data_IF_014726843283
#
_entry.id   IF_014726843283
#
_cell.length_a   1.000
_cell.length_b   1.000
_cell.length_c   1.000
_cell.angle_alpha   90.00
_cell.angle_beta   90.00
_cell.angle_gamma   90.00
#
_symmetry.space_group_name_H-M   'P 1'
#
loop_
_entity.id
_entity.type
_entity.pdbx_description
1 polymer ?
#
# COMPACT_ATOMS: atom_id res chain seq x y z
N UNK A 1 -17.50 3.56 -3.46
CA UNK A 1 -17.35 4.49 -2.82
C UNK A 1 -17.70 5.25 -1.88
N UNK A 2 -18.86 6.05 -1.93
CA UNK A 2 -19.31 6.86 -1.15
C UNK A 2 -20.32 5.96 -0.34
N UNK A 3 -20.97 4.66 -0.29
CA UNK A 3 -21.33 3.67 0.77
C UNK A 3 -20.72 3.02 1.12
N UNK A 4 -19.16 2.53 1.21
CA UNK A 4 -18.30 2.40 1.45
C UNK A 4 -17.82 3.06 2.27
N UNK A 5 -17.82 3.96 2.48
CA UNK A 5 -17.05 5.19 3.28
C UNK A 5 -18.17 5.21 4.64
N UNK A 6 -19.28 5.41 4.42
CA UNK A 6 -20.35 5.24 5.48
C UNK A 6 -20.16 4.29 6.35
N UNK A 7 -19.78 3.07 5.87
CA UNK A 7 -19.75 1.76 6.84
C UNK A 7 -18.95 1.86 8.43
N UNK A 8 -19.80 1.61 9.13
CA UNK A 8 -19.47 1.51 10.67
C UNK A 8 -18.82 0.00 11.12
N UNK A 9 -18.38 0.19 12.25
CA UNK A 9 -17.78 -1.40 12.66
C UNK A 9 -18.51 -2.28 13.03
N UNK A 10 -19.72 -1.68 12.86
CA UNK A 10 -21.61 -3.11 13.15
C UNK A 10 -21.48 -3.81 11.90
N UNK A 11 -21.15 -2.64 10.38
CA UNK A 11 -21.63 -3.04 9.35
C UNK A 11 -20.31 -4.25 8.86
N UNK A 12 -19.82 -5.49 9.21
CA UNK A 12 -18.47 -5.99 8.31
C UNK A 12 -19.38 -6.43 6.96
N UNK A 13 -20.73 -7.09 6.94
CA UNK A 13 -20.80 -7.92 5.73
C UNK A 13 -21.20 -6.95 4.54
N UNK A 14 -21.63 -5.75 4.84
CA UNK A 14 -21.99 -4.68 4.09
C UNK A 14 -20.62 -4.09 3.25
N UNK A 15 -19.51 -4.06 4.51
CA UNK A 15 -18.22 -3.39 3.90
C UNK A 15 -17.88 -4.36 3.48
N UNK A 16 -17.72 -5.70 3.41
CA UNK A 16 -17.01 -6.63 2.39
C UNK A 16 -17.74 -6.71 0.72
N UNK A 17 -18.77 -6.82 0.49
CA UNK A 17 -19.85 -6.65 0.05
C UNK A 17 -19.90 -5.36 -0.95
N UNK A 18 -19.61 -4.35 -0.31
CA UNK A 18 -19.53 -3.20 -1.36
C UNK A 18 -17.54 -3.16 -1.92
N UNK A 19 -17.03 -3.36 -0.88
CA UNK A 19 -15.64 -3.39 -1.22
C UNK A 19 -15.11 -4.65 -2.83
N UNK A 20 -16.01 -5.91 -2.88
CA UNK A 20 -16.16 -6.57 -3.84
C UNK A 20 -17.06 -5.96 -4.97
N UNK A 21 -17.77 -5.07 -4.55
CA UNK A 21 -17.91 -4.29 -5.81
C UNK A 21 -17.13 -3.15 -6.07
N UNK A 22 -16.48 -2.67 -5.42
CA UNK A 22 -15.30 -1.83 -5.95
C UNK A 22 -14.15 -2.03 -6.61
N UNK A 23 -13.96 -3.68 -6.36
CA UNK A 23 -12.80 -4.15 -7.51
C UNK A 23 -13.66 -5.17 -8.45
N UNK A 24 -15.16 -5.40 -8.23
CA UNK A 24 -15.90 -6.03 -9.57
C UNK A 24 -15.01 -7.60 -9.23
N UNK A 25 -14.52 -7.84 -8.19
CA UNK A 25 -14.18 -9.29 -8.02
C UNK A 25 -14.57 -9.18 -6.31
N UNK A 26 -14.08 -10.87 -6.01
CA UNK A 26 -14.08 -10.93 -4.37
C UNK A 26 -12.40 -10.74 -3.95
N UNK A 27 -12.32 -9.78 -2.82
CA UNK A 27 -10.76 -10.03 -2.58
C UNK A 27 -10.98 -10.61 -1.29
N UNK A 28 -9.96 -10.77 -0.82
CA UNK A 28 -9.32 -11.18 0.47
C UNK A 28 -8.48 -10.02 1.24
N UNK A 29 -9.21 -9.40 1.74
CA UNK A 29 -8.11 -8.01 2.30
C UNK A 29 -9.02 -7.30 3.19
N UNK A 30 -8.49 -6.59 4.11
CA UNK A 30 -9.24 -5.54 4.88
C UNK A 30 -9.10 -4.08 4.92
N UNK A 31 -9.76 -3.22 4.29
CA UNK A 31 -9.81 -1.98 3.87
C UNK A 31 -10.39 -0.96 5.16
N UNK A 32 -9.87 0.00 5.78
CA UNK A 32 -10.42 0.57 6.62
C UNK A 32 -10.88 2.01 5.61
N UNK A 33 -12.29 2.16 5.79
CA UNK A 33 -13.25 3.53 5.71
C UNK A 33 -12.77 4.78 6.54
N UNK A 34 -12.15 5.36 5.83
CA UNK A 34 -12.31 6.30 4.41
C UNK A 34 -11.43 5.21 3.15
N UNK A 35 -11.87 5.05 2.05
CA UNK A 35 -11.10 4.54 1.14
C UNK A 35 -11.41 5.37 -0.09
N UNK A 36 -10.32 5.88 -1.02
CA UNK A 36 -10.73 6.57 -2.30
C UNK A 36 -9.41 6.16 -3.28
N UNK A 37 -10.07 6.13 -4.13
CA UNK A 37 -9.69 5.86 -5.96
C UNK A 37 -10.86 6.73 -6.82
N UNK A 38 -9.95 6.38 -7.99
CA UNK A 38 -10.84 6.86 -9.30
C UNK A 38 -12.20 5.67 -9.49
N UNK A 39 -11.28 4.76 -10.23
CA UNK A 39 -12.20 3.60 -10.67
C UNK A 39 -12.48 2.58 -10.01
N UNK A 40 -11.79 1.74 -8.74
CA UNK A 40 -11.60 0.73 -8.12
C UNK A 40 -11.20 -0.87 -8.81
N UNK A 41 -12.02 -0.32 -10.40
CA UNK A 41 -11.82 -1.95 -10.59
C UNK A 41 -10.49 -2.08 -11.81
N UNK A 42 -9.79 -0.86 -11.94
CA UNK A 42 -8.05 -0.73 -12.23
C UNK A 42 -7.32 -1.50 -10.89
N UNK A 43 -7.51 -1.78 -9.79
CA UNK A 43 -6.81 -2.10 -8.65
C UNK A 43 -6.82 -3.62 -8.87
N UNK A 44 -5.74 -4.34 -8.34
CA UNK A 44 -5.75 -5.76 -8.49
C UNK A 44 -4.97 -5.90 -7.24
N UNK A 45 -5.58 -6.82 -5.91
CA UNK A 45 -5.29 -6.83 -4.64
C UNK A 45 -5.06 -8.67 -4.26
N UNK A 46 -3.74 -8.75 -3.77
CA UNK A 46 -3.54 -10.30 -3.41
C UNK A 46 -4.13 -10.48 -2.04
N UNK A 47 -3.79 -11.67 -1.63
CA UNK A 47 -4.44 -12.36 -0.45
C UNK A 47 -3.87 -11.65 0.87
N UNK A 48 -4.25 -11.25 1.97
CA UNK A 48 -3.58 -11.37 3.10
C UNK A 48 -3.71 -9.39 3.38
N UNK A 49 -4.03 -8.55 2.24
CA UNK A 49 -3.61 -7.59 2.46
C UNK A 49 -4.00 -6.45 3.79
N UNK A 50 -3.88 -5.35 4.09
CA UNK A 50 -4.41 -4.46 4.94
C UNK A 50 -4.48 -3.39 4.53
N UNK A 51 -5.11 -2.26 4.39
CA UNK A 51 -5.24 -1.01 3.90
C UNK A 51 -5.98 -0.55 5.16
N UNK A 52 -5.36 0.56 5.48
CA UNK A 52 -5.59 1.72 6.67
C UNK A 52 -6.38 2.83 6.05
N UNK A 53 -6.50 3.35 7.08
CA UNK A 53 -7.64 4.79 6.63
C UNK A 53 -7.09 5.88 5.95
N UNK A 54 -7.90 6.49 5.37
CA UNK A 54 -7.33 7.50 4.16
C UNK A 54 -6.32 7.00 2.92
N UNK A 55 -6.38 5.78 3.03
CA UNK A 55 -5.86 5.97 1.38
C UNK A 55 -6.19 6.20 0.37
N UNK A 56 -5.50 6.43 -0.93
CA UNK A 56 -5.97 7.15 -1.92
C UNK A 56 -5.43 6.47 -3.17
N UNK A 57 -5.87 5.81 -4.09
CA UNK A 57 -5.53 5.11 -4.74
C UNK A 57 -5.79 5.78 -6.18
N UNK A 58 -5.22 6.33 -7.22
CA UNK A 58 -5.78 6.97 -7.98
C UNK A 58 -5.16 5.81 -9.47
N UNK A 59 -6.17 5.45 -9.92
CA UNK A 59 -6.52 4.39 -10.57
C UNK A 59 -6.61 4.22 -12.13
N UNK A 60 -6.17 5.39 -12.75
CA UNK A 60 -6.34 5.83 -14.24
C UNK A 60 -5.69 5.06 -15.41
N UNK A 61 -4.42 4.27 -14.28
CA UNK A 61 -3.85 3.24 -14.63
C UNK A 61 -4.13 2.11 -13.70
N UNK A 62 -3.02 1.03 -13.89
CA UNK A 62 -2.83 -0.50 -13.08
C UNK A 62 -2.35 0.21 -12.21
N UNK A 63 -2.88 -0.46 -10.97
CA UNK A 63 -2.36 -0.50 -9.40
C UNK A 63 -2.56 -2.33 -9.30
N UNK A 64 -1.27 -2.81 -9.00
CA UNK A 64 -1.07 -4.07 -8.75
C UNK A 64 0.08 -4.21 -7.36
N UNK A 65 -0.91 -5.07 -6.73
CA UNK A 65 -0.56 -5.01 -5.33
C UNK A 65 -0.65 -6.53 -5.19
N UNK A 66 0.54 -7.22 -4.62
CA UNK A 66 1.15 -8.41 -4.20
C UNK A 66 0.16 -9.15 -3.17
N UNK A 67 0.51 -10.20 -2.59
CA UNK A 67 0.19 -10.95 -1.31
C UNK A 67 0.78 -10.27 -0.08
N UNK A 68 -0.03 -10.14 1.40
CA UNK A 68 0.29 -9.77 2.47
C UNK A 68 1.13 -8.15 2.81
N UNK A 69 0.87 -7.45 1.45
CA UNK A 69 1.05 -6.05 1.77
C UNK A 69 0.12 -4.96 2.86
N UNK A 70 0.99 -4.41 3.37
CA UNK A 70 0.40 -3.96 4.97
C UNK A 70 0.65 -1.94 4.34
N UNK A 71 -0.27 -1.33 4.02
CA UNK A 71 -0.04 0.11 4.47
C UNK A 71 -1.30 0.62 5.42
N UNK A 72 0.36 2.05 5.89
CA UNK A 72 -0.11 2.39 7.02
C UNK A 72 -1.13 3.89 5.97
N UNK A 73 -1.62 4.18 7.84
CA UNK A 73 -2.84 5.23 6.87
C UNK A 73 -2.08 6.81 6.35
N UNK A 74 -2.77 6.99 5.55
CA UNK A 74 -2.86 8.07 4.74
C UNK A 74 -1.95 8.15 3.32
N UNK A 75 -1.75 6.76 2.99
CA UNK A 75 -0.55 6.22 1.87
C UNK A 75 -1.22 6.80 0.49
N UNK A 76 -0.67 7.22 -0.53
CA UNK A 76 -1.81 7.74 -1.78
C UNK A 76 -0.58 6.50 -2.62
N UNK A 77 -0.99 6.14 -4.18
CA UNK A 77 -0.87 5.48 -5.00
C UNK A 77 -1.43 6.15 -5.86
N UNK A 78 -0.30 6.94 -6.94
CA UNK A 78 -0.78 7.52 -7.95
C UNK A 78 -0.05 7.07 -9.50
N UNK A 79 -0.89 6.25 -10.47
CA UNK A 79 -0.60 6.05 -11.63
C UNK A 79 -0.92 6.98 -12.98
N UNK A 80 -1.44 8.18 -12.31
CA UNK A 80 -1.09 9.19 -13.34
C UNK A 80 0.18 10.44 -13.25
N UNK A 81 0.09 10.99 -14.36
CA UNK A 81 0.72 12.74 -13.75
C UNK A 81 0.58 13.33 -15.61
N UNK A 82 0.68 14.50 -15.18
CA UNK A 82 0.75 15.14 -16.27
C UNK A 82 1.88 16.26 -17.27
N UNK A 83 1.94 16.01 -18.17
CA UNK A 83 3.37 16.86 -18.82
C UNK A 83 3.96 18.43 -17.97
N UNK A 84 4.94 18.46 -17.81
CA UNK A 84 5.20 19.57 -17.23
C UNK A 84 5.36 20.99 -17.83
N UNK A 85 5.03 20.88 -19.30
CA UNK A 85 5.29 22.12 -19.96
C UNK A 85 3.64 22.46 -20.06
N UNK A 86 3.21 23.70 -19.75
CA UNK A 86 1.73 23.71 -19.51
C UNK A 86 1.00 23.71 -20.94
N UNK A 87 1.59 24.12 -21.60
CA UNK A 87 0.80 23.81 -23.34
C UNK A 87 -0.17 22.35 -23.33
N UNK A 88 0.73 21.49 -22.74
CA UNK A 88 0.37 19.99 -22.32
C UNK A 88 -0.38 19.25 -21.58
N UNK A 89 -0.53 20.06 -20.36
CA UNK A 89 -1.17 19.78 -19.19
C UNK A 89 -2.82 19.50 -19.08
N UNK A 90 -3.41 19.38 -20.35
CA UNK A 90 -4.51 18.69 -20.49
C UNK A 90 -4.59 17.48 -20.71
N UNK A 91 -3.20 16.82 -21.36
CA UNK A 91 -3.15 15.30 -21.63
C UNK A 91 -2.82 15.41 -20.32
N UNK A 92 -2.67 13.78 -20.09
CA UNK A 92 -2.26 12.87 -18.89
C UNK A 92 -1.82 11.63 -19.33
N UNK A 93 -0.65 11.38 -19.00
CA UNK A 93 -0.59 9.86 -19.36
C UNK A 93 -0.50 8.73 -17.91
N UNK A 94 -0.88 7.67 -18.00
CA UNK A 94 -0.81 7.04 -17.20
C UNK A 94 0.03 5.53 -16.97
N UNK A 95 0.82 5.66 -16.10
CA UNK A 95 2.09 4.42 -15.88
C UNK A 95 1.67 3.46 -14.94
N UNK A 96 1.63 2.23 -15.07
CA UNK A 96 1.49 1.49 -13.94
C UNK A 96 2.19 1.40 -12.51
N UNK A 97 1.12 1.26 -11.38
CA UNK A 97 2.24 0.58 -10.43
C UNK A 97 2.40 -0.76 -9.93
N UNK A 98 3.36 -1.16 -9.71
CA UNK A 98 3.33 -2.39 -8.98
C UNK A 98 3.72 -2.39 -7.40
N UNK A 99 3.44 -3.49 -6.57
CA UNK A 99 3.77 -3.91 -5.00
C UNK A 99 3.49 -4.66 -5.02
N UNK A 100 4.94 -5.44 -4.72
CA UNK A 100 5.27 -7.00 -5.04
C UNK A 100 4.96 -7.54 -3.49
N UNK A 101 4.99 -8.45 -3.27
CA UNK A 101 4.66 -9.27 -2.02
C UNK A 101 5.44 -9.33 -0.56
N UNK A 102 4.38 -9.39 0.31
CA UNK A 102 5.16 -8.68 1.97
C UNK A 102 5.13 -7.09 2.19
N UNK A 103 5.57 -6.43 0.86
CA UNK A 103 5.46 -4.76 1.47
C UNK A 103 4.99 -4.32 2.39
N UNK A 104 5.94 -3.35 3.15
CA UNK A 104 4.97 -2.30 4.37
C UNK A 104 5.75 -0.83 3.54
N UNK A 105 4.02 -0.37 3.38
CA UNK A 105 3.99 0.65 3.31
C UNK A 105 3.56 1.57 4.39
N UNK A 106 4.54 2.70 4.49
CA UNK A 106 4.59 3.39 5.88
C UNK A 106 3.51 4.73 5.58
N UNK A 107 2.95 5.42 6.72
CA UNK A 107 1.94 6.05 6.93
C UNK A 107 1.92 7.45 6.20
N UNK A 108 1.16 8.25 4.93
CA UNK A 108 1.72 9.10 4.47
C UNK A 108 2.72 9.09 3.51
N UNK A 109 3.14 8.13 2.88
CA UNK A 109 3.79 7.52 1.78
C UNK A 109 3.27 7.68 0.31
N UNK A 110 4.16 8.27 -0.41
CA UNK A 110 3.44 8.91 -1.96
C UNK A 110 4.13 7.93 -2.80
N UNK A 111 3.33 6.72 -3.71
CA UNK A 111 3.99 5.75 -4.90
C UNK A 111 3.27 6.85 -6.21
N UNK A 112 4.87 6.90 -6.54
CA UNK A 112 4.30 7.42 -8.02
C UNK A 112 4.32 7.01 -9.18
N UNK A 113 3.93 7.69 -10.16
CA UNK A 113 3.12 6.61 -11.40
C UNK A 113 4.79 5.86 -12.26
N UNK A 114 4.75 4.65 -12.37
CA UNK A 114 5.79 3.71 -12.89
C UNK A 114 6.50 3.37 -12.33
N UNK A 115 5.96 3.12 -10.98
CA UNK A 115 6.85 2.90 -10.13
C UNK A 115 6.94 1.16 -9.47
N UNK A 116 7.92 0.35 -9.52
CA UNK A 116 7.65 -0.82 -9.03
C UNK A 116 8.65 -1.09 -7.57
N UNK A 117 7.73 -1.25 -6.50
CA UNK A 117 8.24 -1.86 -4.75
C UNK A 117 8.52 -2.95 -5.11
N UNK A 118 9.28 -3.85 -4.90
CA UNK A 118 10.52 -5.13 -4.84
C UNK A 118 9.76 -5.56 -3.33
N UNK A 119 9.35 -7.03 -3.58
CA UNK A 119 9.30 -8.18 -2.21
C UNK A 119 9.56 -7.28 -1.08
N UNK A 120 9.04 -7.62 0.32
CA UNK A 120 9.22 -7.72 1.59
C UNK A 120 10.04 -6.19 1.87
N UNK A 121 9.69 -5.08 0.57
CA UNK A 121 10.48 -4.13 1.53
C UNK A 121 9.52 -3.42 1.94
N UNK A 122 9.98 -2.32 2.91
CA UNK A 122 10.24 -1.23 3.79
C UNK A 122 9.68 -0.11 3.61
N UNK A 123 8.56 0.69 2.85
CA UNK A 123 8.91 2.23 2.86
C UNK A 123 8.55 2.61 3.94
N UNK A 124 9.15 3.74 4.33
CA UNK A 124 9.29 4.43 5.90
C UNK A 124 7.86 5.55 5.49
N UNK A 125 7.32 5.97 6.75
CA UNK A 125 6.69 7.16 6.79
C UNK A 125 6.99 8.03 5.56
N UNK A 126 6.20 9.09 5.61
CA UNK A 126 6.17 10.45 4.61
C UNK A 126 7.36 10.43 3.46
N UNK A 127 7.31 9.08 2.99
CA UNK A 127 8.49 9.10 2.01
C UNK A 127 7.41 9.53 0.62
N UNK A 128 8.33 9.79 -0.31
CA UNK A 128 7.99 10.14 -1.59
C UNK A 128 8.55 9.04 -2.71
N UNK A 129 7.80 8.15 -3.30
CA UNK A 129 8.50 7.10 -4.19
C UNK A 129 8.47 7.53 -5.43
N UNK A 130 9.86 7.94 -6.10
CA UNK A 130 9.71 8.44 -7.59
C UNK A 130 10.41 7.08 -8.42
N UNK A 131 11.08 6.42 -8.10
CA UNK A 131 12.09 5.22 -8.67
C UNK A 131 11.51 3.92 -7.90
N UNK A 132 11.42 2.81 -8.77
CA UNK A 132 11.81 1.27 -8.33
C UNK A 132 12.65 1.46 -6.84
N UNK A 133 11.80 0.80 -6.16
CA UNK A 133 12.58 0.01 -5.26
C UNK A 133 12.93 -1.81 -5.08
N UNK A 134 14.35 -1.84 -5.01
CA UNK A 134 14.46 -3.07 -5.04
C UNK A 134 14.03 -3.88 -3.80
N UNK A 135 14.13 -5.43 -4.08
CA UNK A 135 12.86 -6.28 -3.14
C UNK A 135 14.05 -6.52 -1.75
N UNK A 136 13.65 -6.46 -0.48
CA UNK A 136 14.12 -6.79 0.85
C UNK A 136 14.91 -5.21 0.79
N UNK A 137 14.52 -4.02 0.72
CA UNK A 137 15.09 -3.24 0.78
C UNK A 137 13.99 -2.35 2.02
N UNK A 138 14.69 -1.67 2.73
CA UNK A 138 14.82 -0.59 3.73
C UNK A 138 14.61 0.76 3.27
N UNK A 139 13.60 1.91 2.59
CA UNK A 139 13.71 2.83 1.10
C UNK A 139 12.60 3.70 2.81
N UNK A 140 13.58 5.22 2.66
CA UNK A 140 13.05 6.18 3.50
C UNK A 140 13.28 7.55 2.54
N UNK A 141 12.23 8.54 2.85
CA UNK A 141 12.74 10.08 2.65
C UNK A 141 12.25 10.54 1.27
N UNK A 142 12.54 12.11 0.61
CA UNK A 142 11.79 12.71 -0.11
C UNK A 142 12.68 13.16 -0.51
N UNK A 143 13.45 12.95 -1.55
CA UNK A 143 12.94 11.90 -2.76
C UNK A 143 13.60 10.43 -1.84
N UNK A 144 12.13 9.42 -1.94
CA UNK A 144 12.74 8.19 -1.34
C UNK A 144 13.87 7.59 -2.28
N UNK A 145 14.69 7.00 -0.84
CA UNK A 145 15.78 6.51 -1.11
C UNK A 145 16.26 4.92 -0.57
N UNK A 146 16.65 3.94 -1.28
CA UNK A 146 17.39 2.95 -0.29
C UNK A 146 18.33 3.14 0.70
N UNK A 147 17.61 3.00 2.10
CA UNK A 147 18.71 3.18 3.32
C UNK A 147 18.94 1.96 3.57
N UNK A 148 19.12 0.91 3.58
CA UNK A 148 19.79 -0.34 3.71
C UNK A 148 19.05 -1.65 3.20
N UNK A 149 19.82 -2.65 2.97
CA UNK A 149 19.06 -4.02 2.34
C UNK A 149 18.91 -4.20 4.29
N UNK A 150 17.13 -5.45 3.96
CA UNK A 150 17.15 -6.16 5.26
C UNK A 150 17.92 -7.17 5.67
N UNK A 151 18.69 -7.50 6.81
CA UNK A 151 19.27 -8.79 7.41
C UNK A 151 19.03 -9.24 8.75
N UNK A 152 19.60 -10.00 8.56
CA UNK A 152 19.71 -11.08 10.05
C UNK A 152 19.69 -10.37 11.30
N UNK A 153 19.80 -8.55 10.97
CA UNK A 153 19.30 -7.99 12.64
C UNK A 153 17.99 -7.55 12.57
N UNK A 154 17.43 -7.46 11.52
CA UNK A 154 16.16 -7.63 11.50
C UNK A 154 14.90 -8.92 11.81
N UNK A 155 15.77 -10.22 11.65
CA UNK A 155 15.47 -11.10 12.24
C UNK A 155 15.27 -11.17 13.28
N UNK A 156 16.28 -10.29 14.12
CA UNK A 156 16.56 -10.71 16.10
C UNK A 156 15.79 -9.26 16.12
N UNK A 157 15.96 -8.53 16.16
CA UNK A 157 15.22 -6.78 16.12
C UNK A 157 14.14 -6.25 15.58
N UNK A 158 12.82 -6.01 16.56
CA UNK A 158 11.59 -5.67 15.69
C UNK A 158 11.71 -3.82 15.49
N UNK A 159 12.44 -3.02 16.70
CA UNK A 159 12.14 -1.79 16.97
C UNK A 159 13.35 -1.46 18.12
N UNK A 160 13.78 -0.44 17.44
CA UNK A 160 15.18 0.19 17.69
C UNK A 160 16.09 -1.33 18.84
N UNK A 161 16.20 -1.23 19.82
CA UNK A 161 17.00 -2.79 20.56
C UNK A 161 16.19 -3.78 21.15
N UNK A 162 14.96 -3.92 20.60
CA UNK A 162 14.54 -4.89 20.69
C UNK A 162 13.61 -6.26 20.29
N UNK A 163 14.75 -7.31 20.81
CA UNK A 163 14.82 -8.38 20.36
C UNK A 163 13.43 -8.79 20.33
N UNK A 164 13.03 -9.68 19.54
CA UNK A 164 11.71 -11.00 19.07
C UNK A 164 12.22 -12.34 19.85
N UNK A 165 11.20 -12.25 20.58
CA UNK A 165 11.00 -13.47 21.85
C UNK A 165 10.34 -14.55 21.47
N UNK A 166 10.36 -15.58 21.64
CA UNK A 166 9.45 -16.40 21.17
C UNK A 166 7.88 -16.42 22.11
N UNK A 167 8.30 -16.03 23.29
CA UNK A 167 6.52 -15.24 23.64
C UNK A 167 6.05 -14.16 22.86
N UNK A 168 7.05 -13.54 22.16
CA UNK A 168 6.28 -12.45 21.20
C UNK A 168 5.54 -13.08 20.12
N UNK A 169 6.28 -14.15 19.48
CA UNK A 169 5.48 -15.11 18.34
C UNK A 169 4.22 -15.73 19.08
N UNK A 170 4.36 -16.43 20.22
CA UNK A 170 3.62 -16.83 20.78
C UNK A 170 2.10 -16.25 21.21
N UNK A 171 2.01 -15.25 21.35
CA UNK A 171 1.38 -14.26 21.45
C UNK A 171 0.63 -13.68 20.49
N UNK A 172 1.34 -13.26 19.53
CA UNK A 172 0.71 -12.96 18.29
C UNK A 172 -0.13 -14.09 17.23
N UNK A 173 0.33 -15.40 17.75
CA UNK A 173 -0.16 -16.80 17.08
C UNK A 173 -1.73 -16.84 17.53
N UNK A 174 -1.56 -16.48 19.17
CA UNK A 174 -2.92 -16.40 19.70
C UNK A 174 -4.30 -15.41 19.23
N UNK A 175 -3.74 -14.38 18.87
CA UNK A 175 -4.61 -13.73 18.42
C UNK A 175 -5.14 -14.13 17.04
N UNK A 176 -4.64 -14.60 16.08
CA UNK A 176 -4.73 -14.64 14.84
C UNK A 176 -5.96 -16.34 14.85
#
# INVERSE_FOLDING_TARGET
>A
MIAFNATGPDTLEERFRLAEEIFGRKINAWIEPPFYFCYGTNIEIGDGCYINFNCNFVDDGKIIIGNRVMFGPGVTIATVGHPINPNYREYMYCDPVKIEDNCWIGAGAIIAPGVTIGENSVIGAGSVVTKDIPANSVAVGNPCKVLRTINEDDMKYYYKGREITQEDLDEEARLR
#
